data_IF_176937963506
#
_entry.id   IF_176937963506
#
_cell.length_a   1.000
_cell.length_b   1.000
_cell.length_c   1.000
_cell.angle_alpha   90.00
_cell.angle_beta   90.00
_cell.angle_gamma   90.00
#
_symmetry.space_group_name_H-M   'P 1'
#
loop_
_entity.id
_entity.type
_entity.pdbx_description
1 polymer ?
#
# COMPACT_ATOMS: atom_id res chain seq x y z
N UNK A 1 13.83 -6.76 8.88
CA UNK A 1 12.14 -7.40 9.14
C UNK A 1 11.78 -7.38 7.46
N UNK A 2 11.74 -8.41 7.03
CA UNK A 2 11.83 -8.47 5.67
C UNK A 2 9.85 -8.21 5.12
N UNK A 3 9.67 -6.80 4.15
CA UNK A 3 8.61 -6.63 3.67
C UNK A 3 8.59 -8.29 3.24
N UNK A 4 6.75 -7.94 3.17
CA UNK A 4 5.73 -9.37 2.36
C UNK A 4 6.41 -10.13 1.36
N UNK A 5 7.18 -10.79 0.65
CA UNK A 5 8.25 -11.78 0.21
C UNK A 5 6.86 -12.66 -0.55
N UNK A 6 7.51 -13.57 -1.88
CA UNK A 6 6.84 -14.43 -2.48
C UNK A 6 6.69 -15.47 -1.20
N UNK A 7 5.16 -16.14 -1.89
CA UNK A 7 4.95 -17.24 -0.64
C UNK A 7 6.03 -18.24 -0.59
N UNK A 8 5.95 -18.85 0.78
CA UNK A 8 6.84 -19.82 0.82
C UNK A 8 6.75 -21.38 -0.23
N UNK A 9 7.80 -21.51 -0.85
CA UNK A 9 7.66 -22.75 -2.06
C UNK A 9 7.46 -22.17 -3.32
N UNK A 10 6.87 -20.54 -3.16
CA UNK A 10 6.92 -20.60 -4.45
C UNK A 10 7.84 -20.19 -5.56
N UNK A 11 7.82 -20.14 -6.98
CA UNK A 11 8.79 -20.16 -7.83
C UNK A 11 8.41 -19.27 -8.73
N UNK A 12 9.37 -18.68 -9.80
CA UNK A 12 9.21 -17.62 -10.61
C UNK A 12 8.62 -18.41 -11.72
N UNK A 13 7.50 -17.62 -12.45
CA UNK A 13 6.64 -18.55 -13.11
C UNK A 13 7.60 -18.15 -14.67
N UNK A 14 8.61 -17.69 -14.95
CA UNK A 14 8.85 -17.78 -16.09
C UNK A 14 10.32 -18.03 -16.03
N UNK A 15 11.30 -18.19 -14.91
CA UNK A 15 12.40 -19.10 -14.98
C UNK A 15 12.46 -20.47 -14.65
N UNK A 16 11.15 -20.58 -13.47
CA UNK A 16 11.00 -21.85 -13.36
C UNK A 16 11.94 -22.27 -11.66
N UNK A 17 12.75 -21.15 -11.67
CA UNK A 17 13.41 -21.34 -10.23
C UNK A 17 13.06 -20.41 -9.52
N UNK A 18 14.12 -20.36 -8.24
CA UNK A 18 13.92 -19.63 -6.70
C UNK A 18 14.21 -17.94 -7.17
N UNK A 19 13.42 -17.16 -6.64
CA UNK A 19 13.06 -16.06 -7.05
C UNK A 19 14.78 -15.70 -6.82
N UNK A 20 15.36 -14.48 -7.54
CA UNK A 20 16.35 -13.57 -7.72
C UNK A 20 16.06 -12.57 -8.05
N UNK A 21 16.27 -11.61 -6.80
CA UNK A 21 15.60 -10.22 -6.71
C UNK A 21 14.10 -10.65 -7.28
N UNK A 22 13.72 -10.81 -5.84
CA UNK A 22 11.34 -10.46 -6.12
C UNK A 22 11.23 -9.66 -6.33
N UNK A 23 10.41 -9.22 -7.20
CA UNK A 23 10.01 -8.07 -7.60
C UNK A 23 8.10 -8.71 -7.71
N UNK A 24 7.17 -7.65 -7.19
CA UNK A 24 5.39 -7.94 -7.20
C UNK A 24 4.78 -6.86 -7.86
N UNK A 25 4.03 -7.25 -9.10
CA UNK A 25 3.58 -6.55 -9.63
C UNK A 25 2.03 -6.09 -9.25
N UNK A 26 1.20 -5.20 -9.85
CA UNK A 26 0.27 -4.69 -9.03
C UNK A 26 -0.89 -5.58 -9.29
N UNK A 27 -0.82 -6.75 -10.02
CA UNK A 27 -1.79 -7.87 -10.07
C UNK A 27 -1.53 -9.00 -9.04
N UNK A 28 -0.77 -9.16 -7.70
CA UNK A 28 -0.48 -9.62 -6.86
C UNK A 28 0.93 -10.48 -7.07
N UNK A 29 1.12 -10.51 -8.48
CA UNK A 29 1.92 -11.87 -8.70
C UNK A 29 3.21 -11.43 -9.30
N UNK A 30 4.13 -12.63 -8.25
CA UNK A 30 5.88 -12.04 -7.95
C UNK A 30 6.48 -13.02 -9.09
N UNK A 31 7.74 -12.01 -9.83
CA UNK A 31 8.66 -12.99 -10.48
C UNK A 31 10.24 -12.14 -9.80
N UNK A 32 11.06 -13.02 -10.52
CA UNK A 32 12.19 -12.27 -10.44
C UNK A 32 12.39 -10.92 -11.45
N UNK A 33 13.14 -9.84 -10.93
CA UNK A 33 12.80 -8.42 -11.40
C UNK A 33 13.46 -9.05 -12.96
N UNK A 34 14.99 -9.38 -13.22
CA UNK A 34 15.69 -9.59 -14.10
C UNK A 34 14.85 -10.73 -15.22
N UNK A 35 13.70 -11.20 -14.92
CA UNK A 35 12.98 -12.58 -15.84
C UNK A 35 11.84 -11.73 -16.43
N UNK A 36 10.78 -10.90 -15.60
CA UNK A 36 9.90 -10.06 -16.09
C UNK A 36 10.55 -8.65 -16.54
N UNK A 37 11.61 -8.16 -16.60
CA UNK A 37 12.08 -7.33 -17.81
C UNK A 37 12.48 -8.13 -19.36
N UNK A 38 12.39 -9.37 -19.16
CA UNK A 38 13.44 -10.19 -20.24
C UNK A 38 11.90 -10.41 -21.03
N UNK A 39 10.77 -10.37 -20.40
CA UNK A 39 9.27 -10.94 -21.01
C UNK A 39 8.97 -9.31 -21.74
N UNK A 40 9.04 -8.27 -20.95
CA UNK A 40 8.50 -7.12 -21.38
C UNK A 40 9.81 -6.23 -22.71
N UNK A 41 10.81 -6.88 -22.97
CA UNK A 41 11.68 -6.87 -23.39
C UNK A 41 11.39 -7.44 -24.75
N UNK A 42 10.95 -8.64 -24.73
CA UNK A 42 10.83 -9.62 -26.07
C UNK A 42 8.92 -9.48 -26.67
N UNK A 43 8.57 -8.40 -25.86
CA UNK A 43 6.97 -7.96 -26.07
C UNK A 43 7.60 -6.81 -27.22
N UNK A 44 6.16 -6.21 -26.55
CA UNK A 44 6.22 -4.75 -27.59
C UNK A 44 6.79 -3.86 -26.12
N UNK A 45 8.25 -3.05 -26.78
CA UNK A 45 8.60 -2.16 -25.45
C UNK A 45 7.76 -0.88 -25.00
N UNK A 46 7.18 -0.75 -26.29
CA UNK A 46 6.05 0.64 -26.35
C UNK A 46 4.71 0.86 -25.44
N UNK A 47 4.64 -0.48 -25.02
CA UNK A 47 3.47 -0.90 -24.02
C UNK A 47 3.77 -1.65 -22.73
N UNK A 48 2.75 -1.39 -21.68
CA UNK A 48 3.50 -2.28 -20.34
C UNK A 48 3.23 -4.03 -21.04
N UNK A 49 3.72 -4.60 -20.11
CA UNK A 49 4.37 -6.10 -19.78
C UNK A 49 2.85 -6.55 -19.67
N UNK A 50 2.48 -7.27 -20.07
CA UNK A 50 1.05 -8.32 -19.61
C UNK A 50 1.52 -9.36 -18.96
N UNK A 51 1.35 -9.53 -17.57
CA UNK A 51 1.68 -10.52 -16.69
C UNK A 51 1.53 -12.25 -16.99
N UNK A 52 2.46 -12.54 -17.14
CA UNK A 52 2.66 -13.71 -17.51
C UNK A 52 1.58 -15.19 -16.99
N UNK A 53 1.08 -14.84 -15.77
CA UNK A 53 0.00 -15.79 -14.90
C UNK A 53 -1.71 -15.12 -15.27
N UNK A 54 -1.93 -13.95 -14.99
CA UNK A 54 -3.66 -13.50 -15.35
C UNK A 54 -3.41 -12.60 -16.34
N UNK A 55 -2.74 -12.25 -17.43
CA UNK A 55 -2.25 -11.73 -18.66
C UNK A 55 -3.09 -10.18 -18.19
N UNK A 56 -3.07 -9.73 -17.11
CA UNK A 56 -3.60 -8.35 -17.02
C UNK A 56 -1.95 -7.10 -16.93
N UNK A 57 -2.46 -5.82 -17.82
CA UNK A 57 -0.88 -4.84 -17.95
C UNK A 57 -0.45 -5.05 -16.78
N UNK A 58 1.02 -5.11 -16.71
CA UNK A 58 1.57 -4.41 -15.39
C UNK A 58 2.17 -2.92 -15.52
N UNK A 59 1.27 -2.22 -14.41
CA UNK A 59 1.88 -0.56 -14.41
C UNK A 59 3.03 -0.35 -13.46
N UNK A 60 2.85 -1.18 -12.48
CA UNK A 60 3.74 -1.17 -11.23
C UNK A 60 4.73 -2.51 -11.16
N UNK A 61 5.67 -2.55 -11.14
CA UNK A 61 6.53 -3.73 -10.23
C UNK A 61 7.52 -2.96 -8.87
N UNK A 62 6.98 -3.71 -7.62
CA UNK A 62 7.61 -3.25 -6.52
C UNK A 62 8.19 -4.34 -6.33
N UNK A 63 9.87 -4.17 -5.87
CA UNK A 63 10.87 -4.79 -5.23
C UNK A 63 10.71 -4.92 -3.77
N UNK A 64 10.84 -6.34 -3.28
CA UNK A 64 10.88 -6.61 -1.99
C UNK A 64 12.00 -5.90 -0.77
N UNK A 65 11.70 -5.60 -0.11
CA UNK A 65 12.66 -4.80 0.88
C UNK A 65 14.01 -5.32 1.27
N UNK A 66 13.95 -6.60 1.15
CA UNK A 66 15.66 -7.50 1.46
C UNK A 66 15.94 -7.05 0.10
N UNK A 67 15.57 -7.23 -1.21
CA UNK A 67 16.61 -7.02 -2.51
C UNK A 67 16.63 -5.09 -2.34
N UNK A 68 16.12 -4.50 -1.99
CA UNK A 68 16.14 -2.87 -1.25
C UNK A 68 17.40 -2.95 -0.48
N UNK A 69 17.52 -3.89 0.39
CA UNK A 69 18.83 -3.64 1.67
C UNK A 69 19.65 -3.78 0.51
N UNK A 70 20.19 -4.94 -0.01
CA UNK A 70 21.30 -5.59 -0.58
C UNK A 70 21.34 -4.77 -2.09
N UNK A 71 21.20 -3.28 -1.79
CA UNK A 71 21.29 -2.47 -3.41
C UNK A 71 22.76 -2.46 -3.71
N UNK A 72 23.72 -2.81 -2.53
CA UNK A 72 24.87 -2.42 -2.87
C UNK A 72 25.87 -3.62 -3.85
N UNK A 73 25.35 -4.69 -4.10
CA UNK A 73 25.36 -5.87 -4.80
C UNK A 73 24.96 -4.99 -6.15
N UNK A 74 25.89 -4.78 -7.10
CA UNK A 74 26.16 -4.39 -8.68
C UNK A 74 24.91 -5.16 -9.65
N UNK A 75 24.91 -6.82 -8.90
CA UNK A 75 23.65 -7.38 -10.08
C UNK A 75 22.30 -6.87 -9.83
N UNK A 76 21.91 -6.55 -8.29
CA UNK A 76 20.78 -6.17 -7.51
C UNK A 76 20.52 -4.76 -7.93
N UNK A 77 21.45 -3.84 -8.10
CA UNK A 77 21.38 -2.57 -8.14
C UNK A 77 20.77 -1.99 -9.81
N UNK A 78 21.27 -2.80 -10.97
CA UNK A 78 21.14 -2.82 -12.15
C UNK A 78 19.46 -3.49 -12.22
N UNK A 79 18.92 -4.35 -11.36
CA UNK A 79 17.94 -5.21 -11.64
C UNK A 79 16.61 -4.24 -10.95
N UNK A 80 17.18 -3.69 -10.23
CA UNK A 80 16.63 -2.38 -9.33
C UNK A 80 16.42 -1.12 -10.16
N UNK A 81 17.12 -0.46 -10.78
CA UNK A 81 17.20 0.56 -11.64
C UNK A 81 16.28 -0.11 -12.77
N UNK A 82 16.60 -1.05 -13.62
CA UNK A 82 15.63 -1.42 -14.95
C UNK A 82 13.86 -1.24 -14.33
N UNK A 83 13.77 -1.70 -13.49
CA UNK A 83 12.52 -1.65 -12.33
C UNK A 83 12.09 -0.22 -12.19
N UNK A 84 12.82 0.84 -12.08
CA UNK A 84 13.26 2.08 -11.80
C UNK A 84 12.66 2.87 -13.05
N UNK A 85 13.14 2.41 -14.06
CA UNK A 85 12.74 2.92 -15.41
C UNK A 85 11.71 2.19 -16.13
N UNK A 86 11.31 1.14 -15.79
CA UNK A 86 9.82 0.75 -16.11
C UNK A 86 8.54 0.89 -15.52
N UNK A 87 8.39 1.75 -14.11
CA UNK A 87 7.67 2.44 -13.28
C UNK A 87 7.63 3.50 -13.64
N UNK A 88 8.67 4.33 -14.26
CA UNK A 88 8.53 5.49 -14.77
C UNK A 88 8.06 6.06 -16.20
N UNK A 89 8.13 5.06 -17.06
CA UNK A 89 7.46 4.77 -18.40
C UNK A 89 5.86 4.61 -18.02
N UNK A 90 5.71 3.78 -17.55
CA UNK A 90 4.21 3.04 -16.92
C UNK A 90 3.51 3.22 -15.84
N UNK A 91 4.21 3.89 -14.84
CA UNK A 91 3.52 3.90 -13.46
C UNK A 91 2.52 5.45 -13.72
N UNK A 92 2.66 6.58 -14.04
CA UNK A 92 2.17 7.20 -13.89
C UNK A 92 0.94 7.06 -15.75
N UNK A 93 1.39 6.02 -16.23
CA UNK A 93 0.15 6.01 -17.60
C UNK A 93 -1.32 6.26 -17.11
N UNK A 94 -2.06 6.89 -17.32
CA UNK A 94 -3.62 6.90 -16.42
C UNK A 94 -4.11 5.65 -17.38
N UNK A 95 -4.22 4.86 -16.33
CA UNK A 95 -5.27 3.80 -16.67
C UNK A 95 -6.52 4.65 -16.37
N UNK A 96 -7.76 4.42 -17.01
CA UNK A 96 -9.16 5.14 -16.81
C UNK A 96 -9.39 4.77 -15.48
N UNK A 97 -10.26 5.29 -14.53
CA UNK A 97 -10.76 5.29 -13.32
C UNK A 97 -11.07 3.72 -12.75
N UNK A 98 -11.69 3.08 -13.36
CA UNK A 98 -11.75 1.32 -13.57
C UNK A 98 -10.69 0.65 -13.34
N UNK A 99 -9.91 1.10 -14.08
CA UNK A 99 -8.40 0.15 -13.61
C UNK A 99 -7.53 0.57 -12.11
N UNK A 100 -7.71 1.59 -12.00
CA UNK A 100 -7.11 2.16 -10.58
C UNK A 100 -8.06 1.49 -9.69
N UNK A 101 -9.43 1.39 -9.66
CA UNK A 101 -10.46 0.34 -9.41
C UNK A 101 -10.50 -0.68 -8.86
N UNK A 102 -9.84 -1.58 -9.95
CA UNK A 102 -9.20 -2.68 -10.10
C UNK A 102 -7.99 -3.39 -9.31
N UNK A 103 -7.15 -2.28 -9.08
CA UNK A 103 -5.43 -2.19 -8.61
C UNK A 103 -5.77 -2.07 -6.97
N UNK A 104 -7.37 -1.40 -6.52
CA UNK A 104 -7.49 -0.65 -5.40
C UNK A 104 -7.17 -1.96 -4.47
N UNK A 105 -7.96 -2.91 -4.12
CA UNK A 105 -7.88 -4.14 -3.63
C UNK A 105 -6.55 -4.43 -3.08
N UNK A 106 -5.77 -4.49 -4.05
CA UNK A 106 -4.18 -5.06 -3.80
C UNK A 106 -3.75 -3.63 -3.27
N UNK A 107 -3.68 -2.47 -3.60
CA UNK A 107 -2.93 -1.74 -2.81
C UNK A 107 -3.51 -0.98 -1.56
N UNK A 108 -4.98 -1.30 -1.26
CA UNK A 108 -5.73 -1.73 0.46
C UNK A 108 -5.16 -3.14 1.29
N UNK A 109 -4.97 -3.96 0.26
CA UNK A 109 -4.40 -5.12 1.34
C UNK A 109 -2.65 -4.78 1.62
N UNK A 110 -2.62 -4.56 0.64
CA UNK A 110 -0.83 -4.56 1.11
C UNK A 110 -0.25 -2.89 2.02
N UNK A 111 -1.53 -2.04 2.00
CA UNK A 111 -1.18 -0.90 3.11
C UNK A 111 -2.05 -1.74 4.41
N UNK A 112 -3.13 -2.45 4.55
CA UNK A 112 -3.54 -3.10 5.68
C UNK A 112 -2.60 -4.09 6.34
N UNK A 113 -1.75 -4.78 5.28
CA UNK A 113 -0.55 -5.94 5.63
C UNK A 113 0.27 -5.06 6.21
N UNK A 114 1.03 -4.45 5.61
CA UNK A 114 1.91 -2.93 6.44
C UNK A 114 1.36 -2.58 7.37
N UNK A 115 -0.11 -2.02 8.22
CA UNK A 115 -0.89 -1.51 9.04
C UNK A 115 -0.73 -2.73 10.03
N UNK A 116 -0.93 -4.10 9.97
CA UNK A 116 -0.71 -5.47 10.75
C UNK A 116 0.69 -5.49 11.55
N UNK A 117 1.84 -5.17 10.70
CA UNK A 117 3.14 -5.50 11.19
C UNK A 117 3.79 -4.18 11.92
N UNK A 118 3.52 -5.05 13.50
CA UNK A 118 3.71 -3.65 14.31
C UNK A 118 5.27 -3.19 14.98
N UNK A 119 6.00 -3.12 13.40
CA UNK A 119 7.67 -2.67 14.06
C UNK A 119 7.78 -2.06 12.45
N UNK A 120 7.07 -1.89 11.95
CA UNK A 120 7.94 -0.63 10.94
C UNK A 120 6.95 1.29 10.76
N UNK A 121 8.07 1.32 10.94
CA UNK A 121 7.75 2.79 10.96
C UNK A 121 7.21 3.92 10.56
N UNK A 122 5.60 3.76 11.56
CA UNK A 122 5.00 4.97 12.00
C UNK A 122 5.86 5.80 12.92
N UNK A 123 5.79 7.01 12.75
CA UNK A 123 6.23 7.58 13.68
C UNK A 123 5.54 7.30 15.31
N UNK A 124 6.32 7.08 16.37
CA UNK A 124 5.47 6.75 17.86
C UNK A 124 4.17 7.49 18.00
N UNK A 125 4.19 8.54 17.80
CA UNK A 125 3.04 9.89 18.14
C UNK A 125 1.83 9.49 16.93
N UNK A 126 1.95 9.38 16.07
CA UNK A 126 0.89 8.80 15.14
C UNK A 126 0.09 7.78 15.92
N UNK A 127 0.82 6.35 15.86
CA UNK A 127 -0.13 5.46 16.71
C UNK A 127 -0.33 5.65 17.95
N UNK A 128 0.32 6.17 18.97
CA UNK A 128 0.33 6.74 20.02
C UNK A 128 -1.31 7.60 19.80
N UNK A 129 -1.55 8.68 19.10
CA UNK A 129 -2.81 9.54 18.86
C UNK A 129 -3.85 8.59 18.54
N UNK A 130 -4.00 7.46 17.10
CA UNK A 130 -5.00 6.69 17.04
C UNK A 130 -5.51 5.91 18.33
N UNK A 131 -4.06 5.12 19.03
CA UNK A 131 -4.82 4.75 20.66
C UNK A 131 -5.53 5.60 21.19
N UNK A 132 -4.97 6.83 21.68
CA UNK A 132 -5.72 7.39 22.72
C UNK A 132 -7.09 7.93 21.94
N UNK A 133 -7.20 8.36 20.76
CA UNK A 133 -8.37 8.77 20.15
C UNK A 133 -9.39 7.19 19.93
N UNK A 134 -8.56 6.28 19.79
CA UNK A 134 -9.91 5.11 19.97
C UNK A 134 -10.09 4.67 21.59
N UNK A 135 -9.02 4.86 22.31
CA UNK A 135 -9.06 4.70 24.06
C UNK A 135 -10.93 5.35 24.05
N UNK A 136 -10.61 7.22 24.24
CA UNK A 136 -11.17 8.08 24.13
C UNK A 136 -12.78 7.78 23.72
N UNK A 137 -12.79 6.87 22.67
CA UNK A 137 -14.20 6.93 21.99
C UNK A 137 -15.03 5.82 22.75
N UNK A 138 -14.40 5.30 23.23
CA UNK A 138 -14.66 3.97 24.13
C UNK A 138 -14.92 4.13 25.07
N UNK A 139 -14.01 4.92 26.06
CA UNK A 139 -14.61 5.71 26.80
C UNK A 139 -15.65 6.56 26.99
N UNK A 140 -15.82 7.69 26.28
CA UNK A 140 -16.94 7.93 25.47
C UNK A 140 -18.54 7.50 25.45
N UNK A 141 -18.20 6.05 25.42
CA UNK A 141 -19.40 5.14 24.73
C UNK A 141 -19.63 4.20 26.13
N UNK A 142 -19.18 4.16 26.95
CA UNK A 142 -19.05 3.28 28.05
C UNK A 142 -19.29 4.24 28.74
N UNK A 143 -19.13 5.69 29.20
CA UNK A 143 -19.28 6.91 30.10
C UNK A 143 -20.65 6.85 30.69
N UNK A 144 -21.42 6.42 31.50
CA UNK A 144 -23.24 6.97 31.71
C UNK A 144 -23.41 8.55 32.10
N UNK A 145 -22.50 9.18 31.50
CA UNK A 145 -22.73 10.80 31.40
C UNK A 145 -23.27 11.52 29.85
N UNK A 146 -24.58 10.82 29.46
CA UNK A 146 -25.12 11.80 28.65
C UNK A 146 -26.02 13.25 29.40
N UNK A 147 -25.20 14.01 29.13
CA UNK A 147 -25.71 15.44 29.34
C UNK A 147 -27.25 16.02 29.07
N UNK A 148 -28.08 15.00 27.85
CA UNK A 148 -28.86 15.25 27.40
C UNK A 148 -30.16 14.03 27.94
N UNK A 149 -31.45 14.60 28.41
CA UNK A 149 -32.38 13.59 28.96
C UNK A 149 -33.00 12.29 27.44
N UNK A 150 -32.97 11.43 27.89
CA UNK A 150 -33.22 10.10 27.12
C UNK A 150 -34.50 10.43 26.74
N UNK A 151 -35.86 11.17 26.09
CA UNK A 151 -36.88 10.93 26.23
C UNK A 151 -37.38 10.86 24.65
N UNK A 152 -36.69 11.84 23.35
CA UNK A 152 -37.24 12.51 22.61
C UNK A 152 -36.31 12.14 21.73
N UNK A 153 -35.07 11.48 21.19
CA UNK A 153 -34.21 12.20 19.86
C UNK A 153 -33.49 10.56 19.41
N UNK A 154 -33.24 9.72 20.31
CA UNK A 154 -32.66 8.21 19.70
C UNK A 154 -32.13 8.17 17.97
N UNK A 155 -32.33 9.24 17.47
CA UNK A 155 -31.95 9.13 15.65
C UNK A 155 -30.69 10.10 15.98
N UNK A 156 -30.50 11.28 17.00
CA UNK A 156 -30.05 12.46 17.17
C UNK A 156 -28.83 11.92 17.68
N UNK A 157 -28.71 11.19 18.57
CA UNK A 157 -27.17 10.79 19.48
C UNK A 157 -26.77 9.64 18.45
N UNK A 158 -27.32 8.82 17.52
CA UNK A 158 -27.11 7.96 16.28
C UNK A 158 -26.39 8.95 15.33
N UNK A 159 -26.99 10.11 15.01
CA UNK A 159 -26.14 11.42 14.26
C UNK A 159 -25.12 11.96 15.11
N UNK A 160 -25.16 11.91 16.04
CA UNK A 160 -23.83 12.82 17.03
C UNK A 160 -22.70 11.61 16.78
N UNK A 161 -22.88 10.62 17.31
CA UNK A 161 -21.51 9.47 16.75
C UNK A 161 -21.36 9.33 15.53
N UNK A 162 -22.22 9.28 14.69
CA UNK A 162 -21.63 9.31 13.29
C UNK A 162 -21.09 10.87 13.05
N UNK A 163 -20.91 11.79 13.50
CA UNK A 163 -20.54 12.97 13.32
C UNK A 163 -19.20 13.23 13.95
N UNK A 164 -19.27 12.12 15.05
CA UNK A 164 -17.73 12.14 16.23
C UNK A 164 -17.24 11.42 15.00
N UNK A 165 -17.74 10.14 14.70
CA UNK A 165 -16.93 9.02 14.20
C UNK A 165 -16.02 9.90 12.49
N UNK A 166 -17.15 11.14 11.78
CA UNK A 166 -16.70 11.39 10.48
C UNK A 166 -15.43 12.48 10.85
N UNK A 167 -15.56 13.21 12.13
CA UNK A 167 -14.89 14.68 12.28
C UNK A 167 -13.56 13.86 12.67
N UNK A 168 -13.71 12.38 13.64
CA UNK A 168 -12.24 11.87 14.00
C UNK A 168 -11.48 11.34 12.14
N UNK A 169 -12.69 10.91 11.53
CA UNK A 169 -11.92 10.64 10.45
C UNK A 169 -11.41 11.48 9.21
N UNK A 170 -12.03 12.76 9.25
CA UNK A 170 -11.79 13.67 8.83
C UNK A 170 -10.09 14.45 9.38
N UNK A 171 -10.75 14.77 10.28
CA UNK A 171 -8.76 15.37 11.47
C UNK A 171 -7.77 14.28 11.25
N UNK A 172 -7.99 12.45 10.92
CA UNK A 172 -6.84 11.77 10.88
C UNK A 172 -6.39 12.05 9.27
N UNK A 173 -7.69 12.35 8.22
CA UNK A 173 -7.22 12.79 6.87
C UNK A 173 -6.92 13.75 6.58
N UNK A 174 -6.96 14.92 7.56
CA UNK A 174 -6.53 16.22 7.44
C UNK A 174 -4.72 16.23 7.92
N UNK A 175 -5.22 15.55 9.23
CA UNK A 175 -3.35 15.09 9.86
C UNK A 175 -2.67 14.59 8.38
N UNK A 176 -2.90 13.27 7.74
CA UNK A 176 -1.78 12.97 7.06
C UNK A 176 -1.38 13.45 5.99
N UNK A 177 -2.74 14.76 5.61
CA UNK A 177 -2.53 15.15 4.30
C UNK A 177 -1.60 16.61 5.04
N UNK A 178 -1.45 16.84 6.03
CA UNK A 178 -0.39 18.03 6.79
C UNK A 178 1.02 17.20 6.84
N UNK A 179 0.80 16.12 7.09
CA UNK A 179 2.26 15.38 7.20
C UNK A 179 3.14 14.96 5.52
N UNK A 180 1.77 14.60 5.11
CA UNK A 180 2.30 14.47 3.47
C UNK A 180 2.77 15.41 2.96
N UNK A 181 2.02 16.83 2.79
CA UNK A 181 2.35 18.11 2.60
C UNK A 181 4.05 18.51 2.81
N UNK A 182 3.86 18.40 4.31
CA UNK A 182 5.16 18.44 4.78
C UNK A 182 6.80 17.65 4.73
N UNK A 183 6.16 16.74 3.76
CA UNK A 183 7.25 15.72 3.85
C UNK A 183 7.72 16.00 2.11
N UNK A 184 6.32 16.21 1.00
CA UNK A 184 6.81 16.65 -0.64
C UNK A 184 6.25 17.99 -0.76
N UNK A 185 6.00 18.96 -0.06
CA UNK A 185 5.94 19.82 -0.23
C UNK A 185 6.47 21.43 -0.15
N UNK A 186 8.03 20.73 0.21
CA UNK A 186 8.86 22.10 0.85
C UNK A 186 10.23 21.94 0.49
N UNK A 187 10.84 22.82 -0.79
CA UNK A 187 11.66 23.42 -1.20
C UNK A 187 13.13 22.66 -2.23
#
# INVERSE_FOLDING_TARGET
>A
MEGPGPPANDMCSVCHGNFNTPCQSNCCHWFCANCIMLVWHHGSAVQPCKCPLCRRPITLLVPTDDSLSHRHDPEVANALDKIQRYNRLFGEREGGLLQRLQDLPFLLRRLLQDFSDPRRSLPLVIRARVYIAMILSVVYIISPIDIIPEGILGIVGLLDDLLIVLICFLHVAALYRSVLYLRHGGS
#
